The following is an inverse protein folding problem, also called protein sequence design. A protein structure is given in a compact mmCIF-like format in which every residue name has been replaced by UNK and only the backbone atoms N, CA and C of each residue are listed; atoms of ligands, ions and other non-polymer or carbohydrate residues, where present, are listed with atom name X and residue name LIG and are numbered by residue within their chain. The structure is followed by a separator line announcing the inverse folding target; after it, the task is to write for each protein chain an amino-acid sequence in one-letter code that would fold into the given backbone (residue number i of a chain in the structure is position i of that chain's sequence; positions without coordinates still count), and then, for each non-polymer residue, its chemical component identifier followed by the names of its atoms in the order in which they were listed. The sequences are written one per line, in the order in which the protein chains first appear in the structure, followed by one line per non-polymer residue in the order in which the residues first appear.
data_IF_516462900732
#
_entry.id   IF_516462900732
#
_cell.length_a   1.000
_cell.length_b   1.000
_cell.length_c   1.000
_cell.angle_alpha   90.00
_cell.angle_beta   90.00
_cell.angle_gamma   90.00
#
_symmetry.space_group_name_H-M   'P 1'
#
loop_
_entity.id
_entity.type
_entity.pdbx_description
1 polymer ?
#
# COMPACT_ATOMS: atom_id res chain seq x y z
N UNK A 1 -2.49 -19.46 -8.92
CA UNK A 1 -3.78 -18.44 -8.29
C UNK A 1 -5.53 -17.89 -8.82
N UNK A 2 -6.29 -18.72 -8.23
CA UNK A 2 -7.44 -18.25 -9.33
C UNK A 2 -7.85 -17.23 -8.56
N UNK A 3 -9.04 -16.57 -9.79
CA UNK A 3 -9.18 -15.23 -9.41
C UNK A 3 -10.23 -14.99 -7.71
N UNK A 4 -10.93 -15.88 -7.48
CA UNK A 4 -11.41 -15.88 -5.87
C UNK A 4 -10.35 -15.82 -4.91
N UNK A 5 -9.47 -16.59 -5.25
CA UNK A 5 -7.88 -16.68 -4.26
C UNK A 5 -7.53 -15.17 -4.21
N UNK A 6 -7.09 -14.29 -5.44
CA UNK A 6 -6.64 -12.93 -5.63
C UNK A 6 -6.82 -12.39 -4.58
N UNK A 7 -8.73 -12.00 -4.95
CA UNK A 7 -9.42 -10.96 -4.06
C UNK A 7 -9.55 -11.22 -2.53
N UNK A 8 -9.26 -12.96 -1.85
CA UNK A 8 -9.35 -13.15 -0.86
C UNK A 8 -7.83 -12.61 -0.41
N UNK A 9 -6.78 -12.92 -0.87
CA UNK A 9 -5.39 -12.75 -0.87
C UNK A 9 -5.35 -11.53 -0.76
N UNK A 10 -6.08 -10.49 -1.04
CA UNK A 10 -5.95 -8.70 -1.21
C UNK A 10 -6.81 -8.41 -0.03
N UNK A 11 -8.06 -8.49 0.19
CA UNK A 11 -8.75 -8.02 1.10
C UNK A 11 -8.11 -8.83 2.28
N UNK A 12 -7.76 -10.00 2.77
CA UNK A 12 -6.85 -10.45 3.47
C UNK A 12 -6.19 -8.82 4.51
N UNK A 13 -5.16 -8.87 2.62
CA UNK A 13 -3.70 -8.11 3.08
C UNK A 13 -3.98 -6.27 4.03
N UNK A 14 -5.28 -6.12 3.26
CA UNK A 14 -5.74 -4.60 3.25
C UNK A 14 -6.51 -5.01 5.10
N UNK A 15 -7.06 -5.93 5.14
CA UNK A 15 -8.02 -6.02 6.73
C UNK A 15 -6.61 -6.08 7.69
N UNK A 16 -6.01 -6.99 7.52
CA UNK A 16 -4.88 -7.44 8.54
C UNK A 16 -3.63 -5.63 8.62
N UNK A 17 -3.35 -5.33 7.61
CA UNK A 17 -2.54 -4.43 7.59
C UNK A 17 -2.91 -2.90 8.31
N UNK A 18 -4.41 -2.67 8.33
CA UNK A 18 -5.12 -1.67 8.57
C UNK A 18 -5.45 -2.15 10.61
N UNK A 19 -6.10 -3.23 10.46
CA UNK A 19 -5.66 -3.69 11.99
C UNK A 19 -4.74 -3.43 12.34
N UNK A 20 -3.37 -3.82 12.32
CA UNK A 20 -1.99 -3.26 13.00
C UNK A 20 -2.01 -1.38 12.72
N UNK A 21 -1.84 -0.90 11.41
CA UNK A 21 -1.27 0.16 11.18
C UNK A 21 -2.38 1.46 12.22
N UNK A 22 -3.66 1.50 11.89
CA UNK A 22 -4.53 2.54 12.05
C UNK A 22 -4.11 2.22 13.45
N UNK A 23 -4.45 1.65 14.85
CA UNK A 23 -4.22 1.56 16.15
C UNK A 23 -2.80 2.26 16.82
N UNK A 24 -1.92 1.24 15.99
CA UNK A 24 -0.54 2.21 16.30
C UNK A 24 -0.28 3.64 16.16
N UNK A 25 -0.71 3.52 14.36
CA UNK A 25 -0.42 5.37 14.05
C UNK A 25 -1.41 6.43 15.30
N UNK A 26 -2.71 5.50 15.17
CA UNK A 26 -3.36 6.68 16.07
C UNK A 26 -2.49 6.66 17.59
N UNK A 27 -2.21 5.79 18.53
CA UNK A 27 -1.68 6.08 19.35
C UNK A 27 0.05 6.96 19.60
N UNK A 28 0.73 6.67 18.17
CA UNK A 28 2.16 7.22 18.28
C UNK A 28 2.02 8.69 17.23
N UNK A 29 0.58 9.51 16.97
CA UNK A 29 0.42 10.65 16.53
C UNK A 29 -0.66 11.35 17.34
N UNK A 30 -1.24 10.73 18.62
CA UNK A 30 -2.31 11.06 19.34
C UNK A 30 -3.63 11.67 18.86
N UNK A 31 -3.78 11.04 17.82
CA UNK A 31 -5.03 11.11 17.09
C UNK A 31 -6.11 10.07 17.18
N UNK A 32 -7.44 10.35 17.06
CA UNK A 32 -8.34 9.16 16.85
C UNK A 32 -7.88 7.73 15.97
N UNK A 33 -8.59 7.06 16.25
CA UNK A 33 -8.81 5.67 15.31
C UNK A 33 -9.45 5.65 14.16
N UNK A 34 -10.70 6.49 14.36
CA UNK A 34 -11.58 6.82 13.55
C UNK A 34 -10.84 7.82 12.32
N UNK A 35 -10.04 8.64 12.40
CA UNK A 35 -9.17 9.88 11.71
C UNK A 35 -7.91 9.32 10.78
N UNK A 36 -7.50 8.20 12.26
CA UNK A 36 -6.55 7.36 10.96
C UNK A 36 -6.87 6.29 9.92
N UNK A 37 -8.28 5.81 10.52
CA UNK A 37 -8.75 4.65 9.75
C UNK A 37 -8.96 5.68 8.18
N UNK A 38 -9.94 6.78 8.39
CA UNK A 38 -10.32 7.60 7.23
C UNK A 38 -8.65 7.72 6.36
N UNK A 39 -7.64 8.35 6.72
CA UNK A 39 -6.47 8.78 6.31
C UNK A 39 -5.70 7.20 5.59
N UNK A 40 -6.06 6.11 6.59
CA UNK A 40 -5.41 4.87 5.78
C UNK A 40 -6.51 4.71 4.58
N UNK A 41 -7.61 4.82 4.36
CA UNK A 41 -8.54 4.06 3.33
C UNK A 41 -8.33 5.70 2.15
N UNK A 42 -8.26 7.11 2.54
CA UNK A 42 -7.67 7.89 1.90
C UNK A 42 -7.13 7.89 1.11
N UNK A 43 -5.39 7.35 1.96
CA UNK A 43 -4.49 7.13 1.21
C UNK A 43 -3.92 5.94 -0.27
N UNK A 44 -4.62 4.92 0.53
CA UNK A 44 -4.74 3.80 -0.30
C UNK A 44 -5.89 3.87 -1.58
N UNK A 45 -7.09 4.69 -1.21
CA UNK A 45 -7.66 5.01 -2.82
C UNK A 45 -6.84 6.32 -3.64
N UNK A 46 -5.97 6.92 -3.01
CA UNK A 46 -5.28 8.02 -3.72
C UNK A 46 -3.97 7.43 -4.10
N UNK A 47 -3.15 6.04 -3.82
CA UNK A 47 -2.36 5.79 -4.27
C UNK A 47 -2.89 4.70 -5.31
N UNK A 48 -3.44 4.31 -5.18
CA UNK A 48 -4.26 3.33 -6.42
C UNK A 48 -4.71 4.29 -7.74
N UNK A 49 -5.19 5.86 -7.54
CA UNK A 49 -5.40 6.66 -8.71
C UNK A 49 -4.15 6.99 -9.05
N UNK A 50 -3.19 7.46 -8.28
CA UNK A 50 -1.64 7.87 -8.33
C UNK A 50 -0.93 6.58 -9.11
N UNK A 51 -0.79 5.02 -8.81
CA UNK A 51 -0.15 4.49 -9.63
C UNK A 51 -0.75 4.13 -11.12
N UNK A 52 -1.92 4.64 -11.49
CA UNK A 52 -3.01 4.67 -12.64
C UNK A 52 -2.28 5.46 -13.47
N UNK A 53 -2.59 6.61 -12.97
CA UNK A 53 -1.61 8.06 -13.85
C UNK A 53 -0.40 8.18 -14.20
N UNK A 54 0.49 7.68 -12.64
CA UNK A 54 1.52 7.61 -12.89
C UNK A 54 2.45 6.41 -13.95
N UNK A 55 1.76 5.48 -14.08
CA UNK A 55 2.41 4.64 -14.94
C UNK A 55 1.94 4.89 -16.65
N UNK A 56 0.76 5.45 -16.82
CA UNK A 56 0.77 5.75 -18.23
C UNK A 56 1.51 7.31 -18.18
N UNK A 57 1.79 8.02 -17.50
CA UNK A 57 2.29 8.64 -17.87
C UNK A 57 4.18 9.06 -18.32
N UNK A 58 4.05 8.06 -17.43
CA UNK A 58 5.82 7.48 -17.04
C UNK A 58 6.17 6.52 -18.70
N UNK A 59 4.85 5.94 -18.50
CA UNK A 59 5.37 5.06 -20.08
C UNK A 59 5.16 5.39 -21.26
N UNK A 60 4.57 6.97 -21.74
CA UNK A 60 4.28 7.81 -22.73
C UNK A 60 6.17 8.41 -22.69
N UNK A 61 6.62 8.81 -21.74
CA UNK A 61 7.66 9.61 -21.46
C UNK A 61 9.27 9.14 -22.04
N UNK A 62 8.77 7.87 -21.86
CA UNK A 62 9.94 6.61 -21.41
C UNK A 62 9.89 5.21 -22.04
N UNK A 63 8.68 5.26 -22.99
CA UNK A 63 8.61 3.89 -23.24
C UNK A 63 7.73 3.31 -22.42
N UNK A 64 6.81 1.62 -23.13
CA UNK A 64 6.31 0.79 -22.55
C UNK A 64 6.68 -0.36 -22.25
N UNK A 65 8.00 -0.33 -22.90
CA UNK A 65 8.80 -1.92 -22.58
C UNK A 65 9.43 -1.87 -21.08
N UNK A 66 8.59 -1.88 -20.17
CA UNK A 66 8.87 -2.46 -19.08
C UNK A 66 10.10 -3.29 -18.92
N UNK A 67 10.05 -4.47 -19.76
CA UNK A 67 10.44 -5.82 -19.38
C UNK A 67 12.55 -5.43 -19.39
N UNK A 68 12.20 -4.53 -20.69
CA UNK A 68 13.86 -4.06 -20.76
C UNK A 68 14.82 -2.78 -20.42
N UNK A 69 13.59 -2.32 -19.00
CA UNK A 69 14.36 -1.16 -17.98
C UNK A 69 15.63 -1.11 -17.64
N UNK A 70 16.60 -0.53 -17.67
CA UNK A 70 17.66 -0.58 -16.91
C UNK A 70 16.99 -0.54 -15.16
N UNK A 71 18.31 -0.23 -14.56
CA UNK A 71 17.89 -0.81 -13.29
C UNK A 71 17.72 0.93 -13.03
N UNK A 72 18.74 2.02 -13.42
CA UNK A 72 18.59 3.29 -13.23
C UNK A 72 17.32 3.87 -13.48
N UNK A 73 16.53 3.37 -14.67
CA UNK A 73 15.24 3.61 -14.75
C UNK A 73 14.22 3.36 -13.90
N UNK A 74 14.36 2.10 -12.99
CA UNK A 74 13.54 1.89 -11.86
C UNK A 74 13.79 1.83 -11.01
N UNK A 75 14.81 2.74 -10.78
CA UNK A 75 15.34 3.34 -9.47
C UNK A 75 14.36 4.81 -9.96
N UNK A 76 14.57 5.38 -10.88
CA UNK A 76 13.65 6.66 -11.58
C UNK A 76 12.49 6.73 -11.48
N UNK A 77 11.78 5.53 -11.78
CA UNK A 77 10.50 5.08 -11.56
C UNK A 77 9.57 5.31 -10.25
N UNK A 78 10.57 4.32 -9.31
CA UNK A 78 10.39 4.37 -7.68
C UNK A 78 10.46 5.40 -7.24
N UNK A 79 11.41 6.65 -7.16
CA UNK A 79 11.97 7.59 -6.57
C UNK A 79 10.77 8.56 -7.08
N UNK A 80 10.21 8.97 -8.53
CA UNK A 80 9.22 9.79 -8.74
C UNK A 80 7.83 9.36 -8.82
N UNK A 81 7.49 8.13 -8.66
CA UNK A 81 6.18 7.66 -7.96
C UNK A 81 5.87 8.07 -6.33
N UNK A 82 6.98 7.73 -5.49
CA UNK A 82 7.12 8.20 -4.03
C UNK A 82 7.09 9.38 -4.04
N UNK A 83 8.16 10.08 -4.76
CA UNK A 83 8.13 11.72 -4.14
C UNK A 83 6.99 12.54 -5.15
N UNK A 84 6.46 11.88 -6.08
CA UNK A 84 5.02 12.62 -6.62
C UNK A 84 3.57 12.43 -5.62
N UNK A 85 3.35 11.04 -5.33
CA UNK A 85 2.52 10.67 -4.60
C UNK A 85 2.59 11.46 -3.08
N UNK A 86 3.74 11.72 -2.47
CA UNK A 86 4.17 12.53 -1.55
C UNK A 86 3.88 14.28 -1.57
N UNK A 87 3.91 14.23 -2.57
CA UNK A 87 3.75 16.28 -2.36
C UNK A 87 2.26 16.34 -2.91
N UNK A 88 1.51 15.08 -3.52
CA UNK A 88 -0.07 15.09 -2.97
C UNK A 88 -0.65 14.74 -1.30
N UNK A 89 0.18 13.99 -0.68
CA UNK A 89 -0.41 13.38 0.14
C UNK A 89 -0.26 14.01 1.84
N UNK A 90 1.00 14.57 1.56
CA UNK A 90 1.54 15.43 2.83
C UNK A 90 0.25 16.60 2.90
N UNK A 91 0.79 17.54 2.25
CA UNK A 91 -0.36 18.73 2.50
C UNK A 91 -1.88 18.03 2.93
N UNK A 92 -2.40 16.94 2.24
CA UNK A 92 -3.49 16.79 2.32
C UNK A 92 -3.91 16.33 4.26
N UNK A 93 -3.07 15.10 4.13
CA UNK A 93 -2.43 14.65 5.75
C UNK A 93 -2.85 15.88 6.26
N UNK A 94 -1.96 16.69 6.42
CA UNK A 94 -1.39 17.65 7.33
C UNK A 94 -2.73 18.00 7.52
N UNK A 95 -2.79 18.64 6.71
CA UNK A 95 -4.45 19.06 6.95
C UNK A 95 -5.22 18.64 7.59
N UNK A 96 -5.92 17.76 7.12
CA UNK A 96 -6.52 16.51 7.74
C UNK A 96 -6.75 16.43 9.35
N UNK A 97 -5.28 16.22 9.37
CA UNK A 97 -5.06 15.46 11.00
C UNK A 97 -4.60 16.97 11.87
N UNK A 98 -4.42 17.88 11.73
CA UNK A 98 -3.82 19.25 12.43
C UNK A 98 -2.24 18.66 12.54
N UNK A 99 -1.72 18.63 11.68
CA UNK A 99 0.06 17.72 11.48
C UNK A 99 0.94 19.10 10.83
N UNK A 100 1.71 19.54 11.21
CA UNK A 100 3.09 19.91 10.81
C UNK A 100 3.37 19.04 9.61
N UNK A 101 4.40 19.40 8.90
CA UNK A 101 4.73 18.65 7.71
C UNK A 101 5.63 17.86 7.93
N UNK A 102 6.38 17.41 9.46
CA UNK A 102 7.21 16.94 9.73
C UNK A 102 6.80 15.66 10.24
N UNK A 103 6.03 16.09 11.30
CA UNK A 103 5.41 14.98 12.12
C UNK A 103 4.62 14.40 10.74
N UNK A 104 3.84 15.03 9.87
CA UNK A 104 3.30 14.08 8.65
C UNK A 104 4.07 13.50 8.03
N UNK A 105 5.34 13.92 7.25
CA UNK A 105 6.32 12.63 6.93
C UNK A 105 6.79 11.70 7.61
N UNK A 106 7.23 11.95 8.98
CA UNK A 106 7.22 10.63 9.52
C UNK A 106 6.43 9.89 9.43
N UNK A 107 4.98 10.18 9.67
CA UNK A 107 4.16 9.25 9.42
C UNK A 107 3.61 8.39 8.57
N UNK A 108 3.90 9.56 7.31
CA UNK A 108 3.53 8.60 6.20
C UNK A 108 5.13 7.75 5.72
N UNK A 109 6.41 8.49 5.97
CA UNK A 109 7.84 7.57 6.26
C UNK A 109 7.51 5.80 6.71
N UNK A 110 6.71 6.07 7.95
CA UNK A 110 6.83 4.99 9.12
C UNK A 110 5.95 4.12 8.70
N UNK A 111 4.54 4.71 7.66
CA UNK A 111 3.85 3.72 7.30
C UNK A 111 4.23 3.06 5.95
N UNK A 112 5.27 3.57 4.61
CA UNK A 112 5.87 3.14 3.79
C UNK A 112 6.79 2.06 4.25
N UNK A 113 7.45 2.11 5.65
CA UNK A 113 8.45 1.24 6.32
C UNK A 113 7.34 -0.21 6.65
N UNK A 114 6.49 0.03 7.57
CA UNK A 114 5.54 -0.65 7.61
C UNK A 114 5.22 -1.80 6.22
N UNK A 115 4.67 -1.10 5.44
CA UNK A 115 4.03 -1.43 4.31
C UNK A 115 5.40 -2.38 3.80
N UNK A 116 6.72 -1.99 3.77
CA UNK A 116 7.93 -2.67 3.34
C UNK A 116 7.90 -4.33 3.64
N UNK A 117 8.34 -3.89 5.09
CA UNK A 117 7.94 -4.92 6.01
C UNK A 117 7.07 -6.11 5.73
N UNK A 118 5.91 -5.29 6.39
CA UNK A 118 4.53 -6.22 6.20
C UNK A 118 4.47 -6.81 5.25
N UNK A 119 4.87 -6.48 3.81
CA UNK A 119 4.54 -7.30 2.22
C UNK A 119 5.04 -8.21 2.64
N UNK A 120 6.41 -8.50 2.56
CA UNK A 120 7.51 -9.31 2.89
C UNK A 120 6.89 -10.69 3.76
N UNK A 121 6.22 -10.27 5.19
CA UNK A 121 5.76 -11.04 6.30
C UNK A 121 4.48 -11.87 6.01
N UNK A 122 3.71 -11.15 5.26
CA UNK A 122 2.45 -11.59 4.74
C UNK A 122 2.56 -12.59 3.56
N UNK A 123 3.25 -11.97 2.59
CA UNK A 123 2.87 -13.13 1.65
C UNK A 123 4.04 -14.45 2.02
N UNK A 124 5.28 -14.32 2.68
CA UNK A 124 5.47 -15.19 3.07
C UNK A 124 4.56 -15.93 4.06
N UNK A 125 3.98 -15.63 5.00
CA UNK A 125 2.49 -16.42 5.56
C UNK A 125 1.86 -16.82 4.82
N UNK A 126 1.14 -16.43 4.18
CA UNK A 126 0.24 -16.62 2.83
C UNK A 126 0.32 -18.06 2.54
N UNK A 127 1.91 -18.01 2.15
CA UNK A 127 2.52 -18.92 1.15
C UNK A 127 2.55 -20.03 1.58
N UNK A 128 3.18 -20.27 3.11
CA UNK A 128 3.49 -21.37 3.96
C UNK A 128 1.96 -21.52 4.15
N UNK A 129 0.88 -21.01 4.52
CA UNK A 129 0.08 -21.48 5.39
C UNK A 129 -1.23 -21.56 4.09
N UNK A 130 -1.46 -21.00 3.42
CA UNK A 130 -2.24 -21.30 2.26
C UNK A 130 -3.43 -20.48 2.75
N UNK A 131 -3.72 -20.07 3.48
CA UNK A 131 -5.59 -20.08 4.00
C UNK A 131 -6.96 -20.35 3.11
N UNK A 132 -6.85 -19.45 1.82
CA UNK A 132 -7.86 -20.00 0.71
C UNK A 132 -7.77 -21.36 0.65
N UNK A 133 -7.15 -22.24 0.91
CA UNK A 133 -6.70 -23.68 0.10
C UNK A 133 -7.22 -24.13 1.55
N UNK A 134 -7.06 -24.27 2.65
CA UNK A 134 -7.54 -24.62 3.87
C UNK A 134 -8.70 -24.46 4.24
N UNK A 135 -9.59 -23.44 3.62
CA UNK A 135 -10.90 -23.08 4.03
C UNK A 135 -11.39 -23.48 3.29
N UNK A 136 -11.45 -22.86 2.24
CA UNK A 136 -12.39 -23.39 0.74
C UNK A 136 -12.00 -24.38 -0.14
N UNK A 137 -10.82 -25.11 -0.42
CA UNK A 137 -9.94 -26.12 -1.01
C UNK A 137 -10.96 -27.22 -1.11
N UNK A 138 -11.34 -27.97 0.13
CA UNK A 138 -12.12 -29.04 0.46
C UNK A 138 -13.73 -28.52 -0.46
N UNK A 139 -14.31 -27.49 -0.17
CA UNK A 139 -16.08 -27.11 -0.91
C UNK A 139 -15.47 -26.86 -2.23
N UNK A 140 -14.46 -26.80 -3.05
CA UNK A 140 -14.36 -26.69 -4.43
C UNK A 140 -13.78 -27.52 -5.01
N UNK A 141 -13.34 -28.69 -4.59
CA UNK A 141 -13.19 -30.08 -5.23
C UNK A 141 -11.89 -29.93 -5.68
N UNK A 142 -11.27 -29.34 -5.53
CA UNK A 142 -9.49 -28.84 -5.92
C UNK A 142 -8.61 -29.54 -4.64
N UNK A 143 -8.54 -30.95 -5.05
CA UNK A 143 -7.46 -31.55 -4.27
C UNK A 143 -6.90 -31.51 -4.93
#
# INVERSE_FOLDING_TARGET
MQTKERIFHAVSFEILAAAIIVPVSAVLMDKSTTDMLVVSIGLSLLAVMWNYVYNIWFDKLLGSDRINRTLSMRIVHATGFEGGLLVVTLPLVSWYLSLNLIDTLMLEGGVLLFFFVYTGVFNWAYDNYQPYQRWFGKTLGIS
#
